data_IF_167958329335
#
_entry.id   IF_167958329335
#
_cell.length_a   1.000
_cell.length_b   1.000
_cell.length_c   1.000
_cell.angle_alpha   90.00
_cell.angle_beta   90.00
_cell.angle_gamma   90.00
#
_symmetry.space_group_name_H-M   'P 1'
#
loop_
_entity.id
_entity.type
_entity.pdbx_description
1 polymer ?
#
# COMPACT_ATOMS: atom_id res chain seq x y z
N UNK A 1 -27.59 21.91 -29.40
CA UNK A 1 -27.19 22.80 -28.32
C UNK A 1 -27.79 22.50 -26.84
N UNK A 2 -29.05 22.24 -26.82
CA UNK A 2 -29.98 21.78 -25.50
C UNK A 2 -29.45 20.03 -24.95
N UNK A 3 -29.53 19.58 -25.99
CA UNK A 3 -28.49 18.19 -25.56
C UNK A 3 -27.16 17.94 -25.31
N UNK A 4 -26.63 18.57 -25.71
CA UNK A 4 -24.87 18.53 -25.12
C UNK A 4 -25.12 19.62 -23.98
N UNK A 5 -25.97 20.32 -23.44
CA UNK A 5 -25.94 20.60 -22.13
C UNK A 5 -26.75 20.16 -21.27
N UNK A 6 -27.26 19.12 -21.54
CA UNK A 6 -28.15 18.11 -20.31
C UNK A 6 -27.07 16.98 -20.22
N UNK A 7 -26.41 16.78 -21.15
CA UNK A 7 -25.12 15.88 -21.33
C UNK A 7 -24.04 16.17 -20.07
N UNK A 8 -23.59 16.99 -20.45
CA UNK A 8 -22.78 17.92 -19.53
C UNK A 8 -23.27 18.10 -17.91
N UNK A 9 -24.59 18.48 -17.91
CA UNK A 9 -24.87 18.32 -16.72
C UNK A 9 -24.88 17.23 -16.01
N UNK A 10 -25.40 15.95 -16.62
CA UNK A 10 -25.78 15.11 -15.91
C UNK A 10 -23.96 13.84 -15.95
N UNK A 11 -23.08 14.18 -16.75
CA UNK A 11 -21.93 14.38 -16.24
C UNK A 11 -21.44 14.96 -15.15
N UNK A 12 -21.16 15.96 -14.83
CA UNK A 12 -21.36 17.23 -13.44
C UNK A 12 -21.87 16.48 -12.27
N UNK A 13 -22.98 15.76 -12.77
CA UNK A 13 -23.62 15.11 -11.37
C UNK A 13 -23.23 13.50 -11.08
N UNK A 14 -22.41 13.16 -12.05
CA UNK A 14 -21.99 11.94 -11.93
C UNK A 14 -20.68 11.80 -10.97
N UNK A 15 -19.67 12.98 -11.48
CA UNK A 15 -18.21 13.08 -10.56
C UNK A 15 -18.08 12.81 -9.21
N UNK A 16 -19.57 14.01 -8.18
CA UNK A 16 -19.28 14.00 -6.95
C UNK A 16 -19.52 12.17 -6.90
N UNK A 17 -20.48 11.47 -7.49
CA UNK A 17 -20.42 9.88 -6.77
C UNK A 17 -19.50 9.20 -7.22
N UNK A 18 -19.01 9.35 -8.25
CA UNK A 18 -17.46 8.42 -8.39
C UNK A 18 -16.72 9.23 -7.21
N UNK A 19 -16.27 9.83 -7.12
CA UNK A 19 -15.22 10.53 -5.73
C UNK A 19 -15.75 9.86 -4.89
N UNK A 20 -17.15 10.30 -4.34
CA UNK A 20 -17.68 9.32 -2.91
C UNK A 20 -17.36 8.22 -3.01
N UNK A 21 -17.87 7.46 -4.28
CA UNK A 21 -17.99 6.18 -3.85
C UNK A 21 -16.14 5.47 -4.31
N UNK A 22 -15.25 6.12 -4.99
CA UNK A 22 -14.09 6.07 -4.34
C UNK A 22 -13.64 6.05 -3.28
N UNK A 23 -13.94 7.15 -2.61
CA UNK A 23 -13.46 7.56 -0.87
C UNK A 23 -14.01 6.58 -0.36
N UNK A 24 -15.15 6.22 -0.24
CA UNK A 24 -15.90 4.62 0.15
C UNK A 24 -15.38 3.60 0.30
N UNK A 25 -14.75 3.30 -1.20
CA UNK A 25 -14.16 1.91 -0.75
C UNK A 25 -12.41 1.85 -0.70
N UNK A 26 -11.67 3.00 -0.47
CA UNK A 26 -10.28 3.10 -0.38
C UNK A 26 -10.16 3.65 0.87
N UNK A 27 -11.03 4.01 1.78
CA UNK A 27 -10.75 4.46 3.40
C UNK A 27 -11.26 2.96 4.07
N UNK A 28 -10.98 3.58 5.53
CA UNK A 28 -10.42 2.19 6.62
C UNK A 28 -9.72 1.16 6.32
N UNK A 29 -9.71 -0.09 7.26
CA UNK A 29 -9.08 -1.12 6.90
C UNK A 29 -9.53 -2.21 6.17
N UNK A 30 -8.79 -3.05 5.62
CA UNK A 30 -9.03 -3.73 4.79
C UNK A 30 -7.64 -5.18 4.49
N UNK A 31 -8.68 -6.08 4.74
CA UNK A 31 -7.71 -7.37 4.88
C UNK A 31 -8.01 -8.02 3.79
N UNK A 32 -7.10 -8.68 2.86
CA UNK A 32 -7.11 -9.55 1.62
C UNK A 32 -5.78 -10.51 1.56
N UNK A 33 -5.86 -11.24 0.53
CA UNK A 33 -5.03 -12.48 -0.13
C UNK A 33 -5.31 -11.88 -1.68
N UNK A 34 -3.72 -12.34 -2.05
CA UNK A 34 -2.84 -12.18 -3.52
C UNK A 34 -4.67 -12.75 -4.25
N UNK A 35 -5.25 -14.20 -3.93
CA UNK A 35 -6.21 -14.41 -4.82
C UNK A 35 -7.71 -13.44 -4.89
N UNK A 36 -7.65 -12.53 -3.58
CA UNK A 36 -9.26 -11.46 -3.90
C UNK A 36 -8.46 -10.67 -5.22
N UNK A 37 -9.17 -10.80 -6.38
CA UNK A 37 -8.03 -10.03 -7.33
C UNK A 37 -8.76 -8.66 -7.41
N UNK A 38 -10.38 -8.22 -6.80
CA UNK A 38 -10.63 -6.90 -6.64
C UNK A 38 -9.65 -5.76 -5.86
N UNK A 39 -9.44 -6.97 -4.58
CA UNK A 39 -9.07 -6.09 -3.18
C UNK A 39 -7.12 -6.14 -3.38
N UNK A 40 -6.64 -6.87 -4.22
CA UNK A 40 -5.40 -6.84 -4.61
C UNK A 40 -5.25 -5.72 -5.67
N UNK A 41 -6.09 -5.60 -6.83
CA UNK A 41 -5.71 -4.82 -7.54
C UNK A 41 -6.01 -3.04 -7.04
N UNK A 42 -6.93 -2.91 -5.81
CA UNK A 42 -7.44 -1.90 -5.60
C UNK A 42 -6.35 -1.44 -4.55
N UNK A 43 -6.39 -2.49 -3.62
CA UNK A 43 -5.99 -1.60 -2.04
C UNK A 43 -3.82 -2.08 -2.30
N UNK A 44 -3.29 -2.93 -3.02
CA UNK A 44 -1.98 -2.85 -3.12
C UNK A 44 -1.33 -1.84 -4.04
N UNK A 45 -0.14 -1.09 -3.66
CA UNK A 45 0.35 -0.22 -4.32
C UNK A 45 1.14 -0.55 -5.32
N UNK A 46 1.23 0.32 -6.09
CA UNK A 46 2.14 -0.63 -7.67
C UNK A 46 3.74 -0.96 -7.48
N UNK A 47 4.07 -0.30 -6.56
CA UNK A 47 5.55 -0.87 -6.45
C UNK A 47 5.34 -2.09 -5.25
N UNK A 48 4.61 -2.48 -4.85
CA UNK A 48 4.31 -4.37 -4.75
C UNK A 48 3.69 -4.84 -5.05
N UNK A 49 2.99 -4.50 -6.34
CA UNK A 49 2.45 -5.95 -6.73
C UNK A 49 3.36 -6.43 -7.74
N UNK A 50 4.52 -5.90 -8.06
CA UNK A 50 5.70 -6.83 -8.25
C UNK A 50 6.65 -7.27 -7.27
N UNK A 51 6.10 -7.65 -6.24
CA UNK A 51 7.50 -8.38 -5.48
C UNK A 51 7.38 -9.51 -5.80
N UNK A 52 8.99 -9.95 -5.53
CA UNK A 52 9.18 -11.23 -6.01
C UNK A 52 8.34 -12.51 -5.08
N UNK A 53 8.25 -13.69 -5.45
CA UNK A 53 7.52 -14.87 -5.10
C UNK A 53 8.20 -15.36 -3.45
N UNK A 54 7.62 -15.01 -2.22
CA UNK A 54 8.60 -15.02 -0.82
C UNK A 54 7.66 -16.50 -0.37
N UNK A 55 6.21 -16.47 -0.47
CA UNK A 55 5.42 -17.52 -0.60
C UNK A 55 4.05 -17.38 -0.85
N UNK A 56 3.68 -18.82 -0.76
CA UNK A 56 2.23 -18.92 -1.59
C UNK A 56 1.56 -18.38 -0.45
N UNK A 57 1.70 -18.11 0.48
CA UNK A 57 0.71 -17.95 2.05
C UNK A 57 1.47 -16.72 2.37
N UNK A 58 0.75 -15.81 1.59
CA UNK A 58 0.75 -14.10 2.39
C UNK A 58 -0.99 -13.59 2.29
N UNK A 59 -1.13 -12.89 3.38
CA UNK A 59 -1.65 -12.49 3.82
C UNK A 59 -1.89 -10.72 3.94
N UNK A 60 -2.43 -9.96 3.34
CA UNK A 60 -2.62 -8.36 3.02
C UNK A 60 -3.27 -7.37 4.22
N UNK A 61 -3.06 -6.33 4.91
CA UNK A 61 -3.90 -5.84 5.54
C UNK A 61 -3.53 -4.21 4.96
N UNK A 62 -4.73 -3.45 4.53
CA UNK A 62 -4.67 -2.06 3.89
C UNK A 62 -5.29 -1.21 4.82
N UNK A 63 -4.83 -0.05 4.93
CA UNK A 63 -5.87 0.40 6.37
C UNK A 63 -5.25 2.28 5.56
N UNK A 64 -6.50 3.41 5.59
CA UNK A 64 -6.28 4.54 5.15
C UNK A 64 -6.67 5.50 6.38
N UNK A 65 -5.68 5.95 6.61
CA UNK A 65 -5.79 6.79 8.04
C UNK A 65 -6.81 8.26 8.20
N UNK A 66 -7.81 8.83 7.35
CA UNK A 66 -8.56 10.21 7.11
C UNK A 66 -8.59 11.32 8.12
N UNK A 67 -7.59 11.40 9.17
CA UNK A 67 -7.11 12.27 10.40
C UNK A 67 -5.70 12.54 9.50
N UNK A 68 -4.61 11.52 9.89
CA UNK A 68 -3.51 11.76 9.50
C UNK A 68 -3.05 11.22 7.87
N UNK A 69 -4.07 11.66 7.25
CA UNK A 69 -3.85 11.44 5.47
C UNK A 69 -2.95 9.90 5.21
N UNK A 70 -3.02 9.22 5.77
CA UNK A 70 -2.07 8.29 5.72
C UNK A 70 -2.63 7.09 4.99
N UNK A 71 -1.74 6.46 4.34
CA UNK A 71 -1.96 4.52 4.07
C UNK A 71 -1.18 4.24 4.66
N UNK A 72 -1.48 2.90 5.16
CA UNK A 72 -0.39 1.57 5.80
C UNK A 72 -0.58 0.28 5.06
N UNK A 73 -0.10 -0.09 4.64
CA UNK A 73 -0.23 -1.74 3.61
C UNK A 73 0.64 -2.66 4.69
N UNK A 74 0.24 -3.98 4.91
CA UNK A 74 1.30 -4.33 5.36
C UNK A 74 0.84 -5.96 4.69
N UNK A 75 2.51 -6.27 4.69
CA UNK A 75 2.08 -8.04 3.46
C UNK A 75 2.90 -9.28 4.80
N UNK A 76 2.25 -10.01 5.16
CA UNK A 76 2.91 -10.84 6.11
C UNK A 76 3.05 -12.25 5.33
N UNK A 77 4.03 -12.75 5.20
CA UNK A 77 4.48 -14.32 4.48
C UNK A 77 4.39 -14.90 5.54
N UNK A 78 3.79 -16.68 5.26
CA UNK A 78 4.01 -17.32 6.48
C UNK A 78 4.53 -18.93 5.78
N UNK A 79 4.36 -19.44 5.82
CA UNK A 79 5.27 -20.96 5.47
C UNK A 79 6.46 -20.60 4.63
N UNK A 80 7.17 -19.90 5.29
CA UNK A 80 8.67 -19.62 4.51
C UNK A 80 9.46 -20.49 4.42
N UNK A 81 10.33 -21.51 3.53
CA UNK A 81 11.19 -22.38 3.47
C UNK A 81 12.59 -21.96 3.59
N UNK A 82 13.00 -21.20 3.11
CA UNK A 82 14.65 -19.68 3.43
C UNK A 82 14.13 -18.35 3.59
N UNK A 83 13.77 -18.12 4.87
CA UNK A 83 13.63 -17.23 5.42
C UNK A 83 14.61 -16.05 4.85
N UNK A 84 15.52 -16.68 4.93
CA UNK A 84 17.22 -15.55 5.20
C UNK A 84 17.37 -15.32 3.64
N UNK A 85 17.04 -16.29 2.90
CA UNK A 85 17.45 -15.80 1.11
C UNK A 85 16.29 -15.37 1.10
N UNK A 86 14.90 -15.38 1.46
CA UNK A 86 13.54 -14.38 0.70
C UNK A 86 13.58 -13.28 1.45
N UNK A 87 14.27 -12.85 2.73
CA UNK A 87 14.71 -11.31 3.56
C UNK A 87 15.48 -10.58 2.24
N UNK A 88 16.52 -11.55 1.85
CA UNK A 88 17.71 -10.68 1.25
C UNK A 88 17.21 -10.42 -0.34
N UNK A 89 16.34 -11.67 -0.83
CA UNK A 89 15.51 -11.46 -2.23
C UNK A 89 14.92 -10.28 -2.03
N UNK A 90 13.98 -9.98 -0.87
CA UNK A 90 12.60 -8.66 -0.94
C UNK A 90 13.94 -7.09 -0.54
N UNK A 91 15.01 -7.61 0.20
CA UNK A 91 15.69 -5.82 0.55
C UNK A 91 16.48 -5.74 -0.99
N UNK A 92 16.63 -6.31 -1.64
CA UNK A 92 17.40 -6.68 -2.71
C UNK A 92 16.74 -5.58 -3.66
N UNK A 93 15.04 -6.38 -3.95
CA UNK A 93 14.15 -5.94 -4.57
C UNK A 93 13.82 -4.24 -4.24
N UNK A 94 13.51 -3.95 -3.14
CA UNK A 94 13.20 -2.71 -2.99
C UNK A 94 14.83 -1.43 -2.38
N UNK A 95 15.71 -2.29 -2.78
CA UNK A 95 16.61 -1.39 -2.97
C UNK A 95 17.28 -0.92 -4.89
N UNK A 96 16.24 -2.17 -5.68
CA UNK A 96 16.57 -2.04 -7.18
C UNK A 96 15.68 -0.41 -7.49
N UNK A 97 13.96 -0.55 -6.44
CA UNK A 97 13.37 0.41 -6.93
C UNK A 97 13.68 1.95 -6.44
N UNK A 98 14.57 2.37 -5.53
CA UNK A 98 15.19 3.45 -5.24
C UNK A 98 16.39 3.34 -4.03
N UNK A 99 17.22 4.00 -4.06
CA UNK A 99 17.92 4.54 -2.92
C UNK A 99 17.83 5.01 -2.05
N UNK A 100 16.86 5.78 -2.11
CA UNK A 100 15.93 6.34 -0.72
C UNK A 100 14.50 5.38 0.02
N UNK A 101 14.68 4.31 -0.80
CA UNK A 101 13.98 3.17 0.14
C UNK A 101 14.50 3.07 1.35
N UNK A 102 14.44 3.47 2.57
CA UNK A 102 14.82 2.81 3.57
C UNK A 102 13.94 2.06 4.13
N UNK A 103 15.12 0.74 4.22
CA UNK A 103 13.86 -0.72 4.52
C UNK A 103 14.16 -1.61 6.26
N UNK A 104 14.94 -1.10 6.57
CA UNK A 104 15.26 -1.36 7.88
C UNK A 104 14.28 -0.65 9.31
N UNK A 105 13.54 -1.89 9.94
CA UNK A 105 12.68 -1.28 10.68
C UNK A 105 12.95 -0.36 11.70
N UNK A 106 14.47 -0.37 12.36
CA UNK A 106 15.11 0.22 13.98
C UNK A 106 14.96 2.18 13.72
N UNK A 107 14.54 2.47 12.14
CA UNK A 107 14.34 4.06 11.91
C UNK A 107 13.20 4.62 12.56
N UNK A 108 12.81 4.34 13.72
CA UNK A 108 11.81 4.94 14.53
C UNK A 108 12.23 6.70 14.69
N UNK A 109 12.44 7.21 13.57
CA UNK A 109 12.08 9.19 13.55
C UNK A 109 11.31 9.17 14.85
N UNK A 110 11.72 9.94 15.71
CA UNK A 110 10.91 10.33 16.77
C UNK A 110 11.09 12.20 16.58
N UNK A 111 10.99 12.17 15.24
CA UNK A 111 10.73 13.76 14.86
C UNK A 111 9.55 14.05 14.15
N UNK A 112 8.87 14.57 15.19
CA UNK A 112 7.06 15.41 14.77
C UNK A 112 7.28 16.62 13.66
N UNK A 113 8.95 16.39 13.29
CA UNK A 113 8.98 17.92 12.34
C UNK A 113 9.70 17.52 10.82
N UNK A 114 9.87 16.49 10.82
CA UNK A 114 10.19 15.39 9.33
C UNK A 114 9.21 15.39 8.67
N UNK A 115 7.87 15.80 8.62
CA UNK A 115 6.84 15.93 7.58
C UNK A 115 7.16 16.64 6.55
N UNK A 116 8.06 16.09 5.74
CA UNK A 116 8.34 16.19 4.31
C UNK A 116 7.28 16.06 3.46
N UNK A 117 6.40 16.90 3.30
CA UNK A 117 5.24 16.91 2.24
C UNK A 117 5.17 15.78 1.14
N UNK A 118 4.43 14.91 1.42
CA UNK A 118 4.81 13.37 0.70
C UNK A 118 6.00 12.69 0.88
N UNK A 119 5.44 11.43 1.86
CA UNK A 119 6.90 10.44 2.09
C UNK A 119 6.09 9.38 2.16
N UNK A 120 7.50 8.21 1.63
CA UNK A 120 6.63 6.90 1.58
C UNK A 120 8.11 6.20 2.37
N UNK A 121 7.94 4.84 3.16
CA UNK A 121 8.43 4.13 4.10
C UNK A 121 8.56 2.28 3.56
N UNK A 122 8.96 1.68 3.52
CA UNK A 122 9.05 0.27 3.36
C UNK A 122 10.01 -0.44 4.96
N UNK A 123 9.37 -1.21 5.00
CA UNK A 123 10.07 -1.95 6.48
C UNK A 123 9.81 -3.30 6.26
N UNK A 124 11.29 -3.74 6.34
CA UNK A 124 11.02 -5.20 6.37
C UNK A 124 11.35 -5.84 7.70
N UNK A 125 10.61 -6.64 8.43
CA UNK A 125 10.58 -7.74 9.89
C UNK A 125 10.60 -8.88 9.62
N UNK A 126 11.08 -9.71 10.24
CA UNK A 126 10.61 -10.66 10.55
C UNK A 126 10.39 -11.30 12.08
N UNK A 127 9.40 -11.85 12.04
CA UNK A 127 9.08 -12.11 13.21
C UNK A 127 8.52 -13.64 13.83
N UNK A 128 9.74 -14.65 13.94
CA UNK A 128 9.96 -16.01 14.14
C UNK A 128 10.05 -16.48 12.56
N UNK A 129 8.81 -16.97 12.09
CA UNK A 129 9.07 -17.98 10.94
C UNK A 129 8.11 -17.39 9.49
N UNK A 130 7.37 -16.17 10.00
CA UNK A 130 7.07 -14.95 9.46
C UNK A 130 8.11 -13.89 8.60
N UNK A 131 7.95 -13.08 7.41
CA UNK A 131 8.25 -12.34 7.04
C UNK A 131 7.04 -11.19 6.76
N UNK A 132 7.64 -9.65 7.23
CA UNK A 132 6.49 -8.79 6.88
C UNK A 132 7.04 -7.47 6.19
N UNK A 133 6.29 -6.75 5.49
CA UNK A 133 6.48 -5.89 4.63
C UNK A 133 5.63 -4.62 4.89
N UNK A 134 6.06 -3.96 5.77
CA UNK A 134 5.20 -2.59 5.74
C UNK A 134 5.36 -1.94 5.10
N UNK A 135 4.48 -1.34 4.28
CA UNK A 135 4.33 -0.06 3.66
C UNK A 135 3.60 1.70 4.26
N UNK A 136 4.39 2.17 4.46
CA UNK A 136 3.78 3.63 4.82
C UNK A 136 3.99 4.86 3.85
N UNK A 137 2.25 5.44 3.62
CA UNK A 137 2.50 6.81 2.64
C UNK A 137 1.47 7.72 3.22
N UNK A 138 2.28 9.01 3.13
CA UNK A 138 1.43 10.19 3.92
C UNK A 138 1.55 11.17 2.65
N UNK A 139 0.02 11.29 2.54
CA UNK A 139 -0.03 12.83 1.46
C UNK A 139 -0.48 13.66 2.14
N UNK A 140 0.66 14.60 2.12
CA UNK A 140 -0.26 16.74 2.55
C UNK A 140 -0.26 17.27 1.31
#
# INVERSE_FOLDING_TARGET
>A
MRKCILLSFLLLLLLPFVFYGWFSLTSGAHQYRKSDFFSYWLYTPDTLKDVPLISMDAEYSYDYDLDNQQTKMVVTWHHINNITQKKAELINFLQQRGPTIKYNCLWVYYDQHDYSDNYQRYCVSQKGDTLELEYLETVN
#
